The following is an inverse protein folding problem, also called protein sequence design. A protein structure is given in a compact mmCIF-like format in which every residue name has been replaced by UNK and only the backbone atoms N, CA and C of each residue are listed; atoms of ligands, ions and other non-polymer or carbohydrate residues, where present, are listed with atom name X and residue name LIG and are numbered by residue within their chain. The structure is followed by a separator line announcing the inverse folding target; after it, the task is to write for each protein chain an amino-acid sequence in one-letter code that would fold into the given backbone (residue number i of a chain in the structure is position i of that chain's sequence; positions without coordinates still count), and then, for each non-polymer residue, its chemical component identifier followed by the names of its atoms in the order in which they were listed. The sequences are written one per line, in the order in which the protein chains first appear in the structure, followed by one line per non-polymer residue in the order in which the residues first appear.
data_IF_126579769733
#
_entry.id   IF_126579769733
#
_cell.length_a   1.000
_cell.length_b   1.000
_cell.length_c   1.000
_cell.angle_alpha   90.00
_cell.angle_beta   90.00
_cell.angle_gamma   90.00
#
_symmetry.space_group_name_H-M   'P 1'
#
loop_
_entity.id
_entity.type
_entity.pdbx_description
1 polymer ?
#
# COMPACT_ATOMS: atom_id res chain seq x y z
N UNK A 1 -24.51 10.27 -12.14
CA UNK A 1 -23.72 10.69 -10.44
C UNK A 1 -24.29 10.13 -9.82
N UNK A 2 -23.92 8.70 -9.20
CA UNK A 2 -24.21 8.34 -8.42
C UNK A 2 -23.51 8.44 -6.65
N UNK A 3 -24.66 9.35 -5.80
CA UNK A 3 -23.56 9.78 -4.68
C UNK A 3 -23.74 8.36 -3.66
N UNK A 4 -24.59 7.20 -4.34
CA UNK A 4 -24.67 5.78 -3.94
C UNK A 4 -22.89 5.01 -3.80
N UNK A 5 -22.00 5.59 -4.82
CA UNK A 5 -21.56 4.99 -4.84
C UNK A 5 -20.10 4.89 -5.04
N UNK A 6 -19.96 6.51 -4.20
CA UNK A 6 -18.92 7.14 -3.73
C UNK A 6 -18.70 6.55 -2.22
N UNK A 7 -20.29 6.84 -1.47
CA UNK A 7 -20.08 6.14 -0.06
C UNK A 7 -19.97 4.64 0.39
N UNK A 8 -20.16 3.97 -0.72
CA UNK A 8 -19.87 2.77 -0.87
C UNK A 8 -18.73 1.95 -0.96
N UNK A 9 -18.16 2.83 -1.95
CA UNK A 9 -16.29 2.66 -2.45
C UNK A 9 -15.71 3.39 -1.06
N UNK A 10 -16.25 4.85 0.02
CA UNK A 10 -15.36 4.75 0.92
C UNK A 10 -15.45 3.82 2.12
N UNK A 11 -16.68 3.44 2.26
CA UNK A 11 -16.99 1.82 3.18
C UNK A 11 -15.79 0.93 3.20
N UNK A 12 -15.86 0.62 1.64
CA UNK A 12 -15.06 -0.32 1.21
C UNK A 12 -13.47 -0.33 1.33
N UNK A 13 -13.19 1.22 1.13
CA UNK A 13 -12.29 1.97 1.43
C UNK A 13 -11.20 1.56 3.03
N UNK A 14 -12.26 1.83 3.76
CA UNK A 14 -11.82 1.62 5.33
C UNK A 14 -11.95 0.28 5.88
N UNK A 15 -12.74 -0.42 5.13
CA UNK A 15 -13.27 -2.19 5.81
C UNK A 15 -11.86 -2.78 4.88
N UNK A 16 -10.95 -2.14 4.16
CA UNK A 16 -9.97 -2.69 3.60
C UNK A 16 -8.88 -2.53 4.52
N UNK A 17 -8.69 -1.05 4.56
CA UNK A 17 -7.58 -0.67 5.23
C UNK A 17 -7.66 -1.23 6.94
N UNK A 18 -8.55 -1.58 7.46
CA UNK A 18 -9.10 -2.24 8.66
C UNK A 18 -8.12 -3.81 8.75
N UNK A 19 -8.66 -4.29 7.60
CA UNK A 19 -8.84 -6.01 7.12
C UNK A 19 -7.70 -5.99 6.83
N UNK A 20 -6.48 -5.11 6.28
CA UNK A 20 -5.06 -5.71 6.22
C UNK A 20 -4.33 -5.98 6.52
N UNK A 21 -4.30 -4.85 7.37
CA UNK A 21 -3.42 -5.24 8.50
C UNK A 21 -3.69 -6.76 9.72
N UNK A 22 -4.48 -6.52 9.40
CA UNK A 22 -4.90 -7.94 10.56
C UNK A 22 -4.67 -8.93 9.79
N UNK A 23 -4.73 -9.32 8.68
CA UNK A 23 -4.46 -10.78 7.49
C UNK A 23 -2.91 -10.90 7.55
N UNK A 24 -2.42 -9.20 7.17
CA UNK A 24 -0.88 -9.79 7.52
C UNK A 24 -0.22 -9.78 9.00
N UNK A 25 -0.63 -9.94 9.98
CA UNK A 25 -0.38 -10.24 11.07
C UNK A 25 -0.70 -11.46 11.12
N UNK A 26 -1.75 -12.12 10.87
CA UNK A 26 -1.74 -14.39 10.53
C UNK A 26 -0.54 -14.41 9.60
N UNK A 27 -0.37 -13.26 8.22
CA UNK A 27 0.87 -14.06 7.71
C UNK A 27 2.05 -13.67 8.28
N UNK A 28 2.22 -13.34 9.01
CA UNK A 28 3.26 -12.81 9.89
C UNK A 28 3.60 -13.60 11.09
N UNK A 29 2.68 -14.29 11.75
CA UNK A 29 2.67 -15.88 12.60
C UNK A 29 3.08 -16.39 12.27
N UNK A 30 2.33 -17.01 10.57
CA UNK A 30 2.64 -18.44 10.00
C UNK A 30 3.73 -18.28 9.05
N UNK A 31 4.48 -16.92 8.66
CA UNK A 31 5.45 -17.33 7.45
C UNK A 31 6.78 -17.51 8.21
N UNK A 32 7.62 -18.08 7.44
CA UNK A 32 9.03 -18.05 7.92
C UNK A 32 9.94 -17.23 7.74
N UNK A 33 9.17 -16.25 6.79
CA UNK A 33 9.98 -15.03 6.33
C UNK A 33 9.59 -14.06 7.22
N UNK A 34 9.99 -13.70 8.19
CA UNK A 34 9.58 -12.89 9.32
C UNK A 34 9.81 -11.28 8.42
N UNK A 35 10.99 -11.24 8.12
CA UNK A 35 11.65 -9.67 7.54
C UNK A 35 10.91 -9.74 6.50
N UNK A 36 10.25 -10.18 5.56
CA UNK A 36 9.28 -9.83 4.35
C UNK A 36 8.16 -9.46 5.13
N UNK A 37 7.54 -10.34 5.66
CA UNK A 37 6.23 -10.32 6.25
C UNK A 37 6.16 -9.07 7.28
N UNK A 38 7.33 -8.60 8.04
CA UNK A 38 7.33 -7.75 8.95
C UNK A 38 7.52 -6.16 8.26
N UNK A 39 8.34 -6.38 7.19
CA UNK A 39 8.58 -5.22 6.09
C UNK A 39 6.48 -4.68 5.16
N UNK A 40 6.29 -5.84 5.04
CA UNK A 40 4.82 -5.55 4.38
C UNK A 40 4.13 -5.03 5.66
N UNK A 41 3.74 -5.39 6.72
CA UNK A 41 3.06 -4.92 7.86
C UNK A 41 3.55 -3.27 8.14
N UNK A 42 4.99 -2.98 8.53
CA UNK A 42 5.06 -1.45 8.32
C UNK A 42 4.99 -0.87 7.35
N UNK A 43 4.97 -1.25 6.25
CA UNK A 43 4.42 -0.30 5.13
C UNK A 43 3.07 -0.43 5.46
N UNK A 44 1.77 -0.52 5.57
CA UNK A 44 0.40 -0.73 5.67
C UNK A 44 0.28 0.35 6.88
N UNK A 45 0.90 0.11 7.73
CA UNK A 45 0.44 1.05 8.99
C UNK A 45 1.25 2.05 8.56
N UNK A 46 2.29 2.59 8.05
CA UNK A 46 2.76 4.05 7.79
C UNK A 46 1.71 4.59 6.49
N UNK A 47 1.33 3.54 6.04
CA UNK A 47 0.61 4.07 4.77
C UNK A 47 -0.86 4.62 5.13
N UNK A 48 -1.32 3.72 5.98
CA UNK A 48 -2.61 4.26 6.84
C UNK A 48 -2.55 5.59 8.19
N UNK A 49 -1.48 6.04 8.14
CA UNK A 49 -0.80 6.93 8.74
C UNK A 49 -1.04 8.03 7.76
N UNK A 50 -1.24 8.11 6.74
CA UNK A 50 -0.86 9.28 5.32
C UNK A 50 -2.43 9.04 5.04
N UNK A 51 -3.35 10.71 5.44
CA UNK A 51 -4.69 10.46 5.01
C UNK A 51 -4.73 11.01 3.51
N UNK A 52 -3.86 11.12 2.68
CA UNK A 52 -4.03 11.23 1.00
C UNK A 52 -4.16 9.67 0.85
N UNK A 53 -3.39 8.62 1.14
CA UNK A 53 -3.70 7.33 1.11
C UNK A 53 -4.52 6.66 1.32
N UNK A 54 -4.93 6.86 2.43
CA UNK A 54 -6.63 6.25 3.37
C UNK A 54 -7.44 6.45 2.68
N UNK A 55 -7.37 7.67 1.55
CA UNK A 55 -8.52 7.51 0.76
C UNK A 55 -8.33 6.88 -0.83
N UNK A 56 -7.44 5.72 -0.86
CA UNK A 56 -7.07 4.98 -1.71
C UNK A 56 -7.23 3.67 -1.37
N UNK A 57 -7.94 2.71 -2.65
CA UNK A 57 -7.36 0.98 -1.93
C UNK A 57 -6.67 0.57 -2.06
N UNK A 58 -6.49 -0.02 -0.75
CA UNK A 58 -4.82 -0.43 -0.92
C UNK A 58 -4.70 -2.17 -0.82
N UNK A 59 -3.97 -2.31 -1.80
CA UNK A 59 -4.07 -4.23 -2.26
C UNK A 59 -2.01 -4.63 -1.91
N UNK A 60 -2.09 -5.25 -1.62
CA UNK A 60 -0.88 -6.28 -1.80
C UNK A 60 -1.15 -7.42 -2.46
N UNK A 61 0.20 -7.42 -3.75
CA UNK A 61 0.03 -8.50 -4.39
C UNK A 61 1.88 -9.44 -4.28
N UNK A 62 1.85 -10.33 -3.56
CA UNK A 62 3.14 -11.07 -3.24
C UNK A 62 3.46 -10.24 -1.84
N UNK A 63 4.78 -10.05 -1.49
CA UNK A 63 5.53 -8.59 -0.77
C UNK A 63 4.97 -7.34 -1.05
N UNK A 64 4.64 -6.81 -1.98
CA UNK A 64 4.26 -5.47 -2.86
C UNK A 64 3.18 -5.06 -2.15
N UNK A 65 3.31 -3.65 -1.48
CA UNK A 65 1.87 -2.78 -1.05
C UNK A 65 1.98 -1.65 -2.49
N UNK A 66 0.57 -1.72 -3.05
CA UNK A 66 -0.18 -1.08 -3.99
C UNK A 66 -1.43 -0.29 -3.51
N UNK A 67 -1.51 0.57 -4.24
CA UNK A 67 -2.40 1.86 -4.20
C UNK A 67 -3.56 1.78 -5.73
N UNK A 68 -4.68 1.95 -4.90
CA UNK A 68 -5.80 2.36 -6.54
C UNK A 68 -6.57 2.97 -6.36
N UNK A 69 -7.15 3.89 -7.29
CA UNK A 69 -7.94 5.05 -7.11
C UNK A 69 -9.70 3.74 -7.00
N UNK A 70 -9.35 2.65 -7.78
CA UNK A 70 -10.87 2.29 -8.00
C UNK A 70 -10.42 1.12 -6.84
N UNK A 71 -11.75 0.91 -6.24
CA UNK A 71 -12.17 -0.29 -5.40
C UNK A 71 -12.40 -1.70 -5.99
N UNK A 72 -12.88 -1.63 -7.41
CA UNK A 72 -12.75 -2.82 -8.17
C UNK A 72 -12.30 -3.15 -9.10
N UNK A 73 -12.49 -4.01 -9.77
CA UNK A 73 -11.79 -4.18 -10.99
C UNK A 73 -12.04 -3.74 -12.43
N UNK A 74 -10.84 -3.40 -13.15
CA UNK A 74 -10.11 -3.10 -13.43
C UNK A 74 -9.27 -1.55 -12.54
N UNK A 75 -8.39 -2.27 -12.00
CA UNK A 75 -7.81 -1.56 -10.81
C UNK A 75 -6.88 -0.38 -11.54
N UNK A 76 -7.02 0.63 -11.20
CA UNK A 76 -6.31 1.99 -11.76
C UNK A 76 -4.91 2.27 -11.06
N UNK A 77 -4.22 1.90 -11.42
CA UNK A 77 -2.70 1.97 -10.36
C UNK A 77 -1.92 3.10 -11.08
N UNK A 78 -2.22 4.52 -10.76
CA UNK A 78 -1.07 5.49 -11.09
C UNK A 78 0.27 5.80 -9.71
N UNK A 79 -0.20 5.34 -8.44
CA UNK A 79 1.04 5.32 -8.11
C UNK A 79 2.27 4.70 -7.71
N UNK A 80 3.06 5.09 -7.19
CA UNK A 80 4.31 3.86 -6.91
C UNK A 80 3.97 2.67 -6.11
N UNK A 81 4.71 1.69 -6.16
CA UNK A 81 4.31 0.22 -5.88
C UNK A 81 5.65 0.61 -4.92
N UNK A 82 5.34 -0.58 -3.55
CA UNK A 82 6.40 -0.45 -2.27
C UNK A 82 6.63 -1.62 -2.00
N UNK A 83 7.84 -2.64 -2.13
CA UNK A 83 8.19 -3.88 -1.05
C UNK A 83 9.15 -3.96 -0.20
N UNK A 84 9.07 -4.57 0.66
CA UNK A 84 10.10 -4.69 1.64
C UNK A 84 11.48 -5.50 0.73
N UNK A 85 12.39 -5.30 0.97
CA UNK A 85 13.92 -5.91 0.76
C UNK A 85 14.34 -7.09 2.02
N UNK A 86 14.84 -8.32 1.38
CA UNK A 86 15.65 -8.92 2.22
C UNK A 86 16.24 -8.52 3.82
N UNK A 87 17.09 -7.04 2.90
CA UNK A 87 17.96 -6.62 4.08
C UNK A 87 17.14 -5.80 4.81
N UNK A 88 16.32 -5.63 5.24
CA UNK A 88 15.08 -4.68 6.05
C UNK A 88 14.91 -3.35 4.96
N UNK A 89 15.92 -2.71 4.38
CA UNK A 89 15.04 -1.53 3.30
C UNK A 89 14.12 -1.74 2.82
N UNK A 90 13.49 -0.79 2.13
CA UNK A 90 12.26 -0.73 1.15
C UNK A 90 12.63 -0.13 -0.33
N UNK A 91 12.04 -0.33 -1.52
CA UNK A 91 12.37 -0.12 -2.43
C UNK A 91 10.92 0.12 -3.19
N UNK A 92 10.50 1.18 -3.49
CA UNK A 92 9.68 1.96 -4.27
C UNK A 92 9.82 2.28 -5.79
N UNK A 93 8.77 1.46 -6.68
CA UNK A 93 9.14 1.11 -7.93
C UNK A 93 8.10 1.70 -8.85
N UNK A 94 7.83 1.98 -10.16
CA UNK A 94 7.18 2.84 -10.83
C UNK A 94 5.78 1.96 -10.81
N UNK A 95 4.29 2.38 -10.97
CA UNK A 95 3.18 1.55 -11.26
C UNK A 95 3.42 0.34 -12.09
N UNK A 96 4.39 0.15 -13.01
CA UNK A 96 4.67 -0.55 -14.47
C UNK A 96 5.37 -1.36 -13.72
N UNK A 97 6.45 -1.41 -12.29
CA UNK A 97 7.68 -1.77 -11.36
C UNK A 97 8.72 -2.28 -12.27
N UNK A 98 8.71 -1.56 -13.75
CA UNK A 98 10.21 -1.33 -14.61
C UNK A 98 11.09 -0.73 -14.51
N UNK A 99 11.09 0.44 -13.34
CA UNK A 99 11.36 1.27 -12.97
C UNK A 99 11.42 1.73 -11.52
N UNK A 100 13.00 1.41 -10.64
CA UNK A 100 13.69 2.10 -9.24
C UNK A 100 13.25 3.40 -9.61
N UNK A 101 11.79 4.18 -8.49
CA UNK A 101 11.77 5.56 -8.22
C UNK A 101 12.61 5.69 -7.39
N UNK A 102 13.38 4.78 -5.86
CA UNK A 102 13.70 4.64 -5.22
C UNK A 102 13.84 3.94 -3.96
N UNK A 103 14.84 4.08 -2.99
CA UNK A 103 14.99 3.20 -2.16
C UNK A 103 15.27 3.99 -0.55
N UNK A 104 14.53 3.43 0.54
CA UNK A 104 14.62 3.90 1.72
C UNK A 104 14.28 3.02 2.80
N UNK A 105 15.12 3.36 4.06
CA UNK A 105 15.47 2.54 5.14
C UNK A 105 14.73 2.15 5.87
N UNK A 106 13.40 3.43 6.11
CA UNK A 106 12.35 2.82 6.66
C UNK A 106 10.77 3.01 5.97
N UNK A 107 10.03 2.21 6.37
CA UNK A 107 8.39 2.77 5.88
C UNK A 107 8.45 3.61 5.59
N UNK A 108 8.01 4.53 7.03
CA UNK A 108 7.63 6.18 6.88
C UNK A 108 7.99 7.05 5.41
N UNK A 109 9.81 6.62 5.25
CA UNK A 109 10.01 7.82 4.31
C UNK A 109 9.71 6.04 2.80
N UNK A 110 9.67 5.71 2.72
CA UNK A 110 9.54 4.84 1.35
C UNK A 110 7.58 5.34 0.96
N UNK A 111 6.83 5.58 2.22
CA UNK A 111 6.03 6.11 1.79
C UNK A 111 5.78 7.18 1.74
N UNK A 112 6.54 8.11 2.08
CA UNK A 112 6.39 9.57 1.58
C UNK A 112 7.05 10.10 0.31
N UNK A 113 7.84 8.99 -0.24
CA UNK A 113 7.84 9.02 -1.77
C UNK A 113 6.91 8.82 -2.46
N UNK A 114 5.68 8.04 -2.32
CA UNK A 114 4.42 7.79 -2.69
C UNK A 114 3.48 8.82 -2.31
N UNK A 115 3.69 9.42 -1.19
CA UNK A 115 2.86 10.61 -1.20
C UNK A 115 3.04 11.56 -1.72
N UNK A 116 4.47 11.70 -2.13
CA UNK A 116 4.68 13.54 -2.74
C UNK A 116 5.02 12.84 -4.35
N UNK A 117 4.19 11.71 -4.53
CA UNK A 117 3.63 11.45 -6.39
C UNK A 117 2.06 11.45 -6.37
N UNK A 118 1.27 11.86 -5.45
CA UNK A 118 -0.02 11.63 -5.11
C UNK A 118 -0.22 13.19 -6.07
N UNK A 119 -0.78 13.24 -7.02
CA UNK A 119 -1.59 14.49 -8.06
C UNK A 119 -1.96 15.43 -6.90
N UNK A 120 -1.40 16.88 -6.95
CA UNK A 120 -1.95 17.87 -6.03
C UNK A 120 -3.46 17.83 -6.45
N UNK A 121 -4.33 18.13 -6.04
CA UNK A 121 -6.18 18.14 -5.87
C UNK A 121 -6.58 19.71 -6.45
#
# INVERSE_FOLDING_TARGET
MNLQDERGSADAVEARWQRLPMTWRLVLERNESKTMSQGVLALIEAAAAQPGLRRLYPFTSQWTLWFSARTSHPFEVELPAVEPLRDGRFCVRSPSLKAVIGEADTAEAAIALVVARIPPA
#
